data_IF_509705649715
#
_entry.id   IF_509705649715
#
_cell.length_a   1.000
_cell.length_b   1.000
_cell.length_c   1.000
_cell.angle_alpha   90.00
_cell.angle_beta   90.00
_cell.angle_gamma   90.00
#
_symmetry.space_group_name_H-M   'P 1'
#
loop_
_entity.id
_entity.type
_entity.pdbx_description
1 polymer ?
#
# COMPACT_ATOMS: atom_id res chain seq x y z
N UNK A 1 20.53 -17.41 -10.40
CA UNK A 1 21.42 -16.27 -9.96
C UNK A 1 21.17 -16.23 -8.35
N UNK A 2 21.63 -15.75 -7.60
CA UNK A 2 21.37 -15.62 -6.19
C UNK A 2 19.82 -15.78 -5.78
N UNK A 3 18.85 -16.20 -5.14
CA UNK A 3 17.63 -16.18 -4.41
C UNK A 3 18.00 -14.94 -3.61
N UNK A 4 17.23 -13.89 -3.54
CA UNK A 4 16.66 -12.61 -2.39
C UNK A 4 15.38 -12.66 -2.07
N UNK A 5 15.67 -12.24 -0.76
CA UNK A 5 14.41 -11.69 -0.06
C UNK A 5 13.61 -10.83 -0.35
N UNK A 6 12.25 -11.06 -0.46
CA UNK A 6 10.97 -9.89 -1.25
C UNK A 6 9.91 -9.77 0.05
N UNK A 7 9.35 -8.58 0.29
CA UNK A 7 8.16 -8.91 0.76
C UNK A 7 6.87 -8.65 -0.07
N UNK A 8 5.98 -9.11 0.11
CA UNK A 8 4.79 -9.13 -0.31
C UNK A 8 3.86 -8.12 0.52
N UNK A 9 2.79 -7.63 0.12
CA UNK A 9 2.19 -6.75 1.24
C UNK A 9 0.77 -6.84 0.72
N UNK A 10 -0.27 -7.24 1.18
CA UNK A 10 -1.52 -7.40 0.70
C UNK A 10 -2.94 -6.18 1.68
N UNK A 11 -2.88 -4.83 0.80
CA UNK A 11 -3.39 -3.90 1.58
C UNK A 11 -4.85 -4.34 1.84
N UNK A 12 -5.29 -5.29 1.19
CA UNK A 12 -7.16 -5.36 1.45
C UNK A 12 -7.01 -6.08 2.59
N UNK A 13 -6.35 -6.81 3.12
CA UNK A 13 -6.29 -7.80 4.27
C UNK A 13 -6.10 -6.99 5.03
N UNK A 14 -5.16 -5.59 5.44
CA UNK A 14 -4.68 -5.04 6.66
C UNK A 14 -6.09 -4.24 7.37
N UNK A 15 -6.42 -4.70 8.57
CA UNK A 15 -7.11 -3.94 9.10
C UNK A 15 -6.99 -3.29 10.74
N UNK A 16 -5.21 -2.60 10.01
CA UNK A 16 -5.30 -1.55 11.14
C UNK A 16 -4.81 -2.31 12.64
N UNK A 17 -4.75 -3.80 12.51
CA UNK A 17 -4.72 -3.76 14.32
C UNK A 17 -3.63 -3.40 14.81
N UNK A 18 -2.34 -3.19 13.83
CA UNK A 18 -1.09 -2.74 14.31
C UNK A 18 0.07 -4.16 14.93
N UNK A 19 -0.42 -5.02 15.04
CA UNK A 19 0.43 -6.32 15.86
C UNK A 19 1.92 -6.63 15.12
N UNK A 20 1.78 -6.22 13.49
CA UNK A 20 3.40 -5.98 13.07
C UNK A 20 4.27 -4.96 13.34
N UNK A 21 3.81 -3.84 13.87
CA UNK A 21 4.53 -2.69 14.80
C UNK A 21 4.98 -2.73 15.39
N UNK A 22 4.18 -3.13 16.36
CA UNK A 22 4.29 -3.77 18.02
C UNK A 22 5.15 -5.19 17.89
N UNK A 23 5.44 -5.95 16.69
CA UNK A 23 6.07 -7.24 16.72
C UNK A 23 7.76 -6.66 15.94
N UNK A 24 7.71 -5.44 15.61
CA UNK A 24 9.38 -4.78 14.97
C UNK A 24 9.41 -4.52 16.59
N UNK A 25 8.70 -3.49 17.09
CA UNK A 25 9.51 -2.51 18.27
C UNK A 25 9.73 -3.34 19.27
N UNK A 26 8.67 -4.57 20.16
CA UNK A 26 9.05 -5.18 20.59
C UNK A 26 10.49 -6.15 20.49
N UNK A 27 10.53 -6.39 19.15
CA UNK A 27 12.05 -7.24 18.93
C UNK A 27 13.03 -6.33 18.73
N UNK A 28 13.47 -4.69 18.53
CA UNK A 28 14.58 -3.95 18.56
C UNK A 28 14.49 -3.06 19.99
N UNK A 29 13.72 -2.72 20.61
CA UNK A 29 13.45 -2.43 21.53
C UNK A 29 14.34 -2.44 23.16
N UNK A 30 15.37 -1.89 23.08
CA UNK A 30 16.34 -2.41 23.93
C UNK A 30 17.23 -3.52 23.83
N UNK A 31 17.00 -4.59 22.32
CA UNK A 31 17.99 -5.59 21.72
C UNK A 31 19.45 -4.70 20.80
N UNK A 32 20.36 -4.78 20.78
CA UNK A 32 21.34 -4.79 20.01
C UNK A 32 21.49 -6.11 19.27
N UNK A 33 21.36 -6.00 17.85
CA UNK A 33 22.04 -7.22 17.14
C UNK A 33 23.60 -6.79 16.41
N UNK A 34 24.15 -6.83 17.24
CA UNK A 34 25.36 -6.69 16.40
C UNK A 34 25.93 -7.19 14.94
N UNK A 35 26.09 -6.38 14.42
CA UNK A 35 26.58 -6.45 12.59
C UNK A 35 24.38 -6.58 12.35
N UNK A 36 23.72 -6.31 12.51
CA UNK A 36 22.85 -5.45 12.32
C UNK A 36 21.67 -4.36 12.42
N UNK A 37 21.69 -4.22 13.56
CA UNK A 37 21.43 -2.71 14.15
C UNK A 37 21.59 -2.71 15.34
N UNK A 38 21.69 -1.61 15.79
CA UNK A 38 21.53 -1.26 17.19
C UNK A 38 19.89 -0.82 17.75
N UNK A 39 19.74 -0.98 19.60
CA UNK A 39 18.20 -0.66 19.41
C UNK A 39 17.72 0.48 18.91
N UNK A 40 16.38 -0.25 18.71
CA UNK A 40 15.59 1.03 18.60
C UNK A 40 15.26 1.34 19.67
N UNK A 41 15.18 3.31 19.83
CA UNK A 41 14.48 4.38 21.18
C UNK A 41 13.09 3.61 21.13
N UNK A 42 12.35 3.49 22.64
CA UNK A 42 11.11 3.17 22.94
C UNK A 42 9.98 4.05 22.11
N UNK A 43 10.25 4.95 22.20
CA UNK A 43 9.35 6.15 21.13
C UNK A 43 10.07 6.74 20.04
N UNK A 44 9.10 7.82 19.31
CA UNK A 44 9.59 8.48 18.06
C UNK A 44 9.98 7.92 16.77
N UNK A 45 10.35 6.75 16.51
CA UNK A 45 11.07 5.76 15.85
C UNK A 45 9.92 4.34 15.26
N UNK A 46 9.42 4.31 14.14
CA UNK A 46 8.15 3.37 13.33
C UNK A 46 9.23 2.89 12.38
N UNK A 47 9.96 1.70 12.35
CA UNK A 47 10.62 1.11 11.46
C UNK A 47 9.65 -0.01 10.52
N UNK A 48 8.42 0.10 11.34
CA UNK A 48 7.19 -0.55 10.23
C UNK A 48 6.54 0.32 10.96
N UNK A 49 5.20 0.83 10.20
CA UNK A 49 4.48 2.03 10.23
C UNK A 49 3.15 1.20 9.33
N UNK A 50 1.79 1.81 9.55
CA UNK A 50 0.60 1.79 8.50
C UNK A 50 0.46 3.08 8.15
N UNK A 51 0.17 3.52 7.11
CA UNK A 51 -0.60 4.58 6.78
C UNK A 51 -1.87 4.53 6.75
N UNK A 52 -2.89 5.16 6.59
CA UNK A 52 -4.35 5.48 6.46
C UNK A 52 -4.48 6.26 5.43
N UNK A 53 -5.61 5.75 4.83
CA UNK A 53 -6.27 6.20 3.65
C UNK A 53 -7.75 6.31 3.53
N UNK A 54 -8.79 7.11 3.69
CA UNK A 54 -10.07 7.47 3.27
C UNK A 54 -10.03 8.11 2.55
N UNK A 55 -11.23 7.47 1.75
CA UNK A 55 -11.76 7.51 0.60
C UNK A 55 -13.71 7.98 0.12
N UNK A 56 -13.84 8.69 -0.19
CA UNK A 56 -15.28 8.64 -0.79
C UNK A 56 -15.96 9.95 0.50
N UNK A 57 -17.18 10.22 0.24
CA UNK A 57 -17.93 10.72 1.46
C UNK A 57 -19.28 10.08 1.59
N UNK A 58 -19.84 9.98 2.84
CA UNK A 58 -21.15 10.02 2.95
C UNK A 58 -22.21 9.57 2.22
N UNK A 59 -22.56 8.46 1.74
CA UNK A 59 -23.08 7.72 2.55
C UNK A 59 -21.75 6.54 2.50
N UNK A 60 -21.38 6.28 0.82
CA UNK A 60 -20.59 5.53 0.68
C UNK A 60 -18.58 5.73 1.18
N UNK A 61 -18.45 5.87 1.67
CA UNK A 61 -17.03 5.70 2.60
C UNK A 61 -16.21 4.27 2.72
N UNK A 62 -15.06 4.42 2.32
CA UNK A 62 -14.10 3.39 2.72
C UNK A 62 -12.82 3.53 3.28
N UNK A 63 -12.01 2.90 3.90
CA UNK A 63 -10.73 3.31 4.93
C UNK A 63 -9.90 1.83 4.87
N UNK A 64 -8.58 2.38 4.08
CA UNK A 64 -7.81 1.48 4.17
C UNK A 64 -6.46 1.60 4.34
N UNK A 65 -5.52 0.65 5.16
CA UNK A 65 -4.49 0.78 5.67
C UNK A 65 -3.02 0.03 4.91
N UNK A 66 -2.10 0.50 4.74
CA UNK A 66 -1.08 0.44 3.91
C UNK A 66 0.12 0.38 5.35
N UNK A 67 0.95 -0.97 5.27
CA UNK A 67 2.08 -0.75 6.17
C UNK A 67 3.56 -0.64 5.49
N UNK A 68 3.86 0.30 5.89
CA UNK A 68 5.11 0.73 5.18
C UNK A 68 6.40 0.22 5.80
N UNK A 69 7.62 0.45 5.31
CA UNK A 69 8.76 -0.05 6.08
C UNK A 69 9.77 0.43 4.68
N UNK A 70 11.34 0.12 5.36
CA UNK A 70 12.38 0.03 4.19
C UNK A 70 11.90 -0.64 3.24
N UNK A 71 11.86 -0.20 1.79
CA UNK A 71 11.63 -1.17 0.83
C UNK A 71 13.11 -2.05 0.53
N UNK A 72 14.22 -1.97 1.08
CA UNK A 72 15.88 -2.69 0.75
C UNK A 72 15.69 -2.79 -0.72
N UNK A 73 15.84 -1.41 -1.13
CA UNK A 73 15.76 -1.11 -2.87
C UNK A 73 17.21 -1.38 -3.15
N UNK A 74 17.01 -2.10 -4.48
CA UNK A 74 18.64 -2.74 -5.17
C UNK A 74 19.39 -1.10 -5.53
N UNK A 75 18.53 -0.49 -6.01
CA UNK A 75 19.29 1.00 -6.64
C UNK A 75 18.78 2.15 -5.54
N UNK A 76 19.47 1.90 -4.13
CA UNK A 76 18.98 2.41 -3.05
C UNK A 76 19.75 3.63 -2.74
N UNK A 77 18.84 4.83 -2.89
CA UNK A 77 19.58 6.64 -2.83
C UNK A 77 20.22 6.68 -1.58
N UNK A 78 20.03 5.52 -0.40
CA UNK A 78 20.74 6.22 0.76
C UNK A 78 21.72 5.52 0.87
N UNK A 79 22.21 4.68 -0.17
CA UNK A 79 23.76 4.23 -0.57
C UNK A 79 24.37 5.10 -1.17
N UNK A 80 23.86 5.79 -1.93
CA UNK A 80 24.92 6.92 -2.69
C UNK A 80 25.39 7.63 -1.47
N UNK A 81 24.51 8.29 -0.72
CA UNK A 81 25.02 9.19 0.00
C UNK A 81 25.65 9.26 0.92
N UNK A 82 25.87 7.51 1.52
CA UNK A 82 26.48 6.89 2.96
C UNK A 82 27.90 7.06 2.62
N UNK A 83 28.77 7.29 3.55
CA UNK A 83 30.14 7.34 3.05
C UNK A 83 30.30 5.83 4.33
N UNK A 84 32.13 5.50 4.20
CA UNK A 84 32.55 4.65 4.51
C UNK A 84 31.97 3.52 4.55
N UNK A 85 31.09 2.83 3.94
CA UNK A 85 30.67 1.66 4.01
C UNK A 85 29.49 1.47 5.11
N UNK A 86 29.08 2.76 5.52
CA UNK A 86 28.10 2.83 6.16
C UNK A 86 26.64 1.85 6.16
N UNK A 87 26.24 2.03 4.98
CA UNK A 87 25.22 1.18 4.19
C UNK A 87 25.69 0.15 3.43
N UNK A 88 25.94 -1.37 3.37
CA UNK A 88 25.64 -2.39 2.78
C UNK A 88 24.26 -2.77 2.11
N UNK A 89 24.38 -3.48 1.40
CA UNK A 89 23.73 -4.13 0.61
C UNK A 89 23.78 -6.23 0.72
N UNK A 90 23.01 -6.77 0.82
CA UNK A 90 23.77 -8.57 1.69
C UNK A 90 23.20 -8.95 -0.12
N UNK A 91 24.18 -9.90 -0.16
CA UNK A 91 23.74 -10.93 -1.07
C UNK A 91 22.19 -11.64 -1.73
N UNK A 92 21.47 -11.48 -0.28
CA UNK A 92 20.55 -11.72 -0.26
C UNK A 92 19.36 -10.62 -0.02
N UNK A 93 19.65 -9.26 -0.65
CA UNK A 93 18.78 -7.93 -1.35
C UNK A 93 18.44 -7.60 0.31
N UNK A 94 18.72 -7.84 0.90
CA UNK A 94 18.57 -6.96 2.45
C UNK A 94 19.49 -6.09 2.58
N UNK A 95 19.07 -4.61 3.14
CA UNK A 95 19.78 -3.07 2.92
C UNK A 95 20.33 -2.94 4.45
N UNK A 96 21.21 -3.03 4.95
CA UNK A 96 21.65 -3.06 6.60
C UNK A 96 22.26 -1.39 6.50
N UNK A 97 21.96 -0.71 7.76
CA UNK A 97 23.14 0.33 8.12
C UNK A 97 23.64 0.17 9.11
N UNK A 98 25.01 -0.05 8.87
CA UNK A 98 25.75 -0.35 10.05
C UNK A 98 25.97 0.94 11.31
N UNK A 99 25.62 0.77 12.62
CA UNK A 99 24.97 1.53 13.38
C UNK A 99 26.75 2.57 13.98
N UNK A 100 27.74 1.65 13.49
CA UNK A 100 29.05 2.37 14.15
C UNK A 100 29.27 3.00 13.00
N UNK A 101 28.91 2.88 11.71
CA UNK A 101 29.88 3.36 10.52
C UNK A 101 28.96 4.51 10.08
N UNK A 102 27.99 4.23 10.20
CA UNK A 102 26.48 5.67 9.99
C UNK A 102 26.38 6.88 10.91
N UNK A 103 27.27 6.56 12.39
CA UNK A 103 26.79 7.50 13.23
C UNK A 103 27.16 8.99 12.51
N UNK A 104 26.85 9.91 12.77
CA UNK A 104 26.96 11.06 12.53
C UNK A 104 26.55 11.86 10.93
N UNK A 105 26.28 10.66 10.25
CA UNK A 105 25.55 10.66 8.83
C UNK A 105 24.17 10.80 8.70
N UNK A 106 23.46 12.13 9.26
CA UNK A 106 22.12 12.21 9.21
C UNK A 106 21.88 12.41 7.65
N UNK A 107 22.24 12.57 6.66
CA UNK A 107 21.92 12.96 5.30
C UNK A 107 21.54 11.40 4.55
N UNK A 108 21.94 10.68 5.37
CA UNK A 108 21.35 9.06 5.21
C UNK A 108 19.49 9.29 5.18
N UNK A 109 19.02 9.51 6.38
CA UNK A 109 17.96 9.62 6.58
C UNK A 109 16.87 10.40 5.39
N UNK A 110 17.46 11.79 5.22
CA UNK A 110 17.14 12.56 3.86
C UNK A 110 16.93 12.42 2.35
N UNK A 111 18.08 10.92 2.44
CA UNK A 111 18.13 10.71 0.78
C UNK A 111 16.98 9.17 0.90
N UNK A 112 16.36 8.63 1.98
CA UNK A 112 15.62 8.09 1.35
C UNK A 112 13.98 8.36 1.01
N UNK A 113 13.52 8.19 -0.09
CA UNK A 113 12.30 8.98 -0.53
C UNK A 113 11.40 8.45 0.02
N UNK A 114 11.13 7.33 0.36
CA UNK A 114 10.19 6.38 1.38
C UNK A 114 9.71 7.31 2.67
N UNK A 115 10.87 7.96 3.39
CA UNK A 115 10.57 8.12 4.37
C UNK A 115 10.77 7.30 5.77
N UNK A 116 11.14 5.97 5.23
CA UNK A 116 11.39 4.95 6.23
C UNK A 116 12.85 4.70 6.70
N UNK A 117 13.63 5.60 7.26
CA UNK A 117 14.90 5.72 7.24
C UNK A 117 14.60 6.80 8.76
N UNK A 118 14.87 6.46 9.80
CA UNK A 118 14.55 7.43 11.50
C UNK A 118 15.85 8.22 11.57
N UNK A 119 15.69 9.01 12.28
CA UNK A 119 17.40 9.60 13.15
C UNK A 119 17.35 9.21 14.48
N UNK A 120 17.97 8.43 15.12
CA UNK A 120 18.48 7.91 17.13
C UNK A 120 19.25 9.52 17.19
N UNK A 121 18.59 10.33 18.22
CA UNK A 121 19.09 11.37 18.45
C UNK A 121 20.13 11.07 19.59
N UNK A 122 19.87 10.05 20.06
CA UNK A 122 20.32 9.32 20.95
C UNK A 122 21.79 9.35 20.90
N UNK A 123 21.64 8.35 19.94
CA UNK A 123 22.87 7.89 19.75
C UNK A 123 23.77 8.09 18.40
N UNK A 124 22.91 9.45 17.73
CA UNK A 124 23.59 9.66 16.28
C UNK A 124 23.48 9.11 15.50
N UNK A 125 22.69 8.14 14.86
CA UNK A 125 22.57 7.35 13.84
C UNK A 125 21.10 7.10 13.44
N UNK A 126 21.18 6.84 11.66
CA UNK A 126 20.42 6.66 11.01
C UNK A 126 19.81 5.11 11.46
N UNK A 127 18.67 4.96 11.28
CA UNK A 127 18.23 3.44 11.37
C UNK A 127 16.36 2.82 10.52
N UNK A 128 16.57 2.10 10.25
CA UNK A 128 15.58 1.40 9.62
C UNK A 128 15.29 -0.21 9.96
N UNK A 129 13.92 -0.74 9.32
CA UNK A 129 13.84 -1.93 9.91
C UNK A 129 14.72 -2.67 8.57
N UNK A 130 15.30 -3.87 9.14
CA UNK A 130 16.47 -4.75 9.25
C UNK A 130 16.17 -5.94 7.90
N UNK A 131 14.65 -6.24 8.18
CA UNK A 131 14.02 -7.17 7.16
C UNK A 131 14.08 -8.70 8.30
N UNK A 132 14.03 -8.19 9.67
CA UNK A 132 15.08 -9.04 10.92
C UNK A 132 15.80 -10.17 10.12
N UNK A 133 16.88 -10.16 9.57
CA UNK A 133 18.14 -10.50 9.08
C UNK A 133 18.59 -11.34 9.88
N UNK A 134 18.67 -11.06 11.03
CA UNK A 134 19.12 -11.80 12.29
C UNK A 134 18.41 -13.05 12.52
N UNK A 135 16.85 -13.17 12.63
CA UNK A 135 16.36 -14.19 12.41
C UNK A 135 16.60 -15.14 11.09
N UNK A 136 16.98 -14.77 10.18
CA UNK A 136 16.59 -15.05 9.20
C UNK A 136 17.85 -16.14 9.12
N UNK A 137 19.05 -15.45 9.07
CA UNK A 137 20.31 -15.95 9.72
C UNK A 137 19.91 -17.17 10.69
N UNK A 138 19.33 -17.49 11.73
CA UNK A 138 18.97 -18.20 12.26
C UNK A 138 18.31 -19.13 11.81
N UNK A 139 17.88 -19.04 10.74
CA UNK A 139 17.03 -20.05 10.08
C UNK A 139 15.39 -19.77 10.42
N UNK A 140 14.77 -18.59 10.15
CA UNK A 140 13.72 -18.33 10.20
C UNK A 140 13.47 -18.30 8.88
N UNK A 141 12.24 -18.35 8.28
CA UNK A 141 11.20 -18.56 6.40
C UNK A 141 10.84 -17.18 6.87
N UNK A 142 9.90 -16.62 7.70
CA UNK A 142 9.56 -15.50 8.05
C UNK A 142 9.64 -13.91 8.32
N UNK A 143 9.28 -13.28 8.40
CA UNK A 143 9.51 -12.10 9.27
C UNK A 143 8.82 -11.83 10.43
N UNK A 144 8.97 -11.35 11.75
CA UNK A 144 8.19 -11.24 12.93
C UNK A 144 6.78 -10.35 12.92
N UNK A 145 7.01 -9.25 11.71
CA UNK A 145 5.71 -8.90 11.21
C UNK A 145 4.58 -9.91 10.55
N UNK A 146 5.02 -10.93 9.34
CA UNK A 146 4.59 -11.66 8.99
C UNK A 146 4.07 -12.57 10.27
N UNK A 147 5.00 -13.00 10.88
CA UNK A 147 4.27 -14.09 11.98
C UNK A 147 3.14 -13.71 12.94
N UNK A 148 2.95 -12.47 13.30
CA UNK A 148 1.98 -11.76 14.35
C UNK A 148 1.12 -11.34 13.61
N UNK A 149 1.16 -11.45 12.32
CA UNK A 149 -0.08 -10.84 11.76
C UNK A 149 -1.51 -11.79 11.29
N UNK A 150 -2.93 -11.13 12.31
CA UNK A 150 -3.53 -12.06 12.10
C UNK A 150 -4.44 -12.52 11.13
N UNK A 151 -4.32 -11.43 10.14
CA UNK A 151 -5.05 -11.13 8.83
C UNK A 151 -3.85 -11.72 7.51
N UNK A 152 -2.79 -11.96 7.76
CA UNK A 152 -2.24 -12.59 6.35
C UNK A 152 -1.87 -11.34 5.70
N UNK A 153 -1.33 -10.34 6.03
CA UNK A 153 -1.16 -8.98 5.40
C UNK A 153 0.14 -9.48 4.44
N UNK A 154 0.99 -10.04 4.70
CA UNK A 154 2.82 -9.94 4.66
C UNK A 154 2.98 -11.57 4.40
N UNK A 155 4.20 -11.95 3.20
CA UNK A 155 4.43 -12.85 3.01
C UNK A 155 5.92 -12.46 2.36
N UNK A 156 6.93 -12.74 3.16
CA UNK A 156 8.23 -13.20 2.98
C UNK A 156 8.65 -14.02 1.89
N UNK A 157 8.99 -14.18 0.47
CA UNK A 157 9.67 -14.75 -0.20
C UNK A 157 10.79 -14.24 -0.65
N UNK A 158 11.50 -15.68 -0.81
CA UNK A 158 13.06 -15.56 -0.88
C UNK A 158 13.01 -16.13 -2.41
N UNK A 159 13.85 -15.63 -3.69
CA UNK A 159 13.56 -16.30 -4.84
C UNK A 159 14.15 -15.33 -5.79
N UNK A 160 14.77 -15.96 -6.84
CA UNK A 160 15.43 -15.19 -8.20
C UNK A 160 14.71 -14.43 -8.56
N UNK A 161 15.36 -13.33 -9.20
CA UNK A 161 14.34 -12.17 -9.40
C UNK A 161 13.52 -12.32 -10.98
N UNK A 162 13.72 -13.54 -11.58
CA UNK A 162 12.90 -14.10 -12.58
C UNK A 162 11.88 -14.43 -12.00
N UNK A 163 11.61 -15.29 -10.79
CA UNK A 163 10.63 -15.98 -10.23
C UNK A 163 9.66 -14.40 -9.43
N UNK A 164 10.55 -13.71 -9.10
CA UNK A 164 9.75 -12.71 -8.21
C UNK A 164 9.41 -11.85 -9.82
N UNK A 165 9.59 -11.44 -10.72
CA UNK A 165 8.77 -11.31 -11.44
C UNK A 165 7.75 -11.84 -12.30
N UNK A 166 8.12 -12.62 -11.95
CA UNK A 166 6.60 -14.05 -12.62
C UNK A 166 5.73 -13.73 -11.52
N UNK A 167 5.88 -13.91 -10.39
CA UNK A 167 4.90 -13.79 -9.14
C UNK A 167 4.37 -12.33 -9.24
N UNK A 168 5.02 -11.25 -9.55
CA UNK A 168 4.49 -9.97 -9.66
C UNK A 168 3.25 -10.00 -10.75
N UNK A 169 3.61 -10.23 -11.78
CA UNK A 169 2.70 -10.36 -13.27
C UNK A 169 1.34 -11.16 -12.47
N UNK A 170 1.85 -12.25 -11.92
CA UNK A 170 0.67 -13.06 -11.70
C UNK A 170 -0.52 -12.60 -10.82
N UNK A 171 0.08 -12.01 -9.91
CA UNK A 171 -0.68 -11.53 -9.07
C UNK A 171 -0.85 -10.06 -8.89
N UNK A 172 -0.32 -9.17 -9.70
CA UNK A 172 -0.69 -7.94 -10.15
C UNK A 172 0.00 -7.14 -8.89
N UNK A 173 0.90 -7.25 -8.55
CA UNK A 173 1.84 -6.62 -7.68
C UNK A 173 2.76 -5.06 -7.96
N UNK A 174 2.28 -4.44 -7.51
CA UNK A 174 2.95 -3.17 -7.83
C UNK A 174 4.04 -2.47 -6.56
N UNK A 175 4.86 -1.74 -6.93
CA UNK A 175 5.78 -1.23 -6.16
C UNK A 175 5.28 0.44 -5.80
N UNK A 176 6.01 0.70 -4.61
CA UNK A 176 5.97 2.51 -4.71
C UNK A 176 6.41 3.28 -5.36
N UNK A 177 6.36 4.29 -5.87
CA UNK A 177 6.82 4.88 -6.72
C UNK A 177 7.66 4.49 -7.53
N UNK A 178 7.37 3.36 -8.67
CA UNK A 178 7.73 3.43 -9.76
C UNK A 178 9.11 4.18 -10.74
N UNK A 179 8.24 6.03 -10.53
CA UNK A 179 9.40 6.69 -11.73
C UNK A 179 10.42 6.64 -10.53
N UNK A 180 10.60 6.64 -9.61
CA UNK A 180 11.85 6.69 -8.61
C UNK A 180 13.45 6.13 -9.15
N UNK A 181 12.87 4.67 -10.00
CA UNK A 181 13.52 3.83 -10.64
C UNK A 181 14.57 3.17 -9.26
N UNK A 182 14.26 2.61 -8.16
CA UNK A 182 15.04 2.44 -6.92
C UNK A 182 15.00 0.85 -6.67
N UNK A 183 14.02 0.59 -7.00
CA UNK A 183 13.96 -0.66 -7.89
C UNK A 183 13.71 -1.78 -6.24
N UNK A 184 12.82 -1.15 -5.71
CA UNK A 184 12.01 -1.91 -3.94
C UNK A 184 11.81 -3.44 -4.41
N UNK A 185 12.27 -3.81 -3.12
CA UNK A 185 12.21 -5.38 -2.49
C UNK A 185 10.93 -5.52 -1.81
N UNK A 186 9.78 -4.28 -1.69
CA UNK A 186 8.77 -4.42 -0.94
C UNK A 186 7.45 -4.38 -2.15
N UNK A 187 6.80 -5.36 -2.28
CA UNK A 187 5.92 -5.12 -3.04
C UNK A 187 4.51 -5.28 -2.64
N UNK A 188 3.34 -4.68 -3.35
CA UNK A 188 2.29 -4.33 -3.06
C UNK A 188 0.77 -4.82 -3.59
N UNK A 189 0.05 -6.14 -3.37
CA UNK A 189 -1.26 -6.02 -3.91
C UNK A 189 -2.14 -5.43 -3.35
N UNK A 190 -3.10 -4.57 -4.18
CA UNK A 190 -4.29 -3.67 -3.95
C UNK A 190 -3.97 -2.15 -3.75
N UNK A 191 -2.76 -2.11 -4.46
CA UNK A 191 -2.10 -0.98 -4.21
C UNK A 191 -2.86 0.51 -4.18
N UNK A 192 -3.74 0.27 -5.64
CA UNK A 192 -5.37 0.93 -6.00
C UNK A 192 -6.06 1.89 -5.00
N UNK A 193 -6.14 0.93 -4.17
CA UNK A 193 -7.03 1.10 -2.56
C UNK A 193 -6.10 2.34 -1.95
N UNK A 194 -4.73 2.70 -2.38
CA UNK A 194 -4.26 3.88 -1.61
C UNK A 194 -4.05 4.82 -2.44
N UNK A 195 -3.88 4.73 -4.00
CA UNK A 195 -3.47 5.68 -4.80
C UNK A 195 -4.76 6.18 -5.73
N UNK A 196 -5.89 5.17 -6.26
CA UNK A 196 -6.90 4.94 -6.98
C UNK A 196 -8.10 5.90 -6.24
N UNK A 197 -9.01 6.89 -7.52
CA UNK A 197 -10.24 7.00 -7.06
C UNK A 197 -11.59 6.15 -7.20
N UNK A 198 -12.34 5.98 -6.67
CA UNK A 198 -14.03 5.30 -7.18
C UNK A 198 -14.86 6.55 -7.08
N UNK A 199 -16.15 5.93 -7.67
CA UNK A 199 -17.43 6.93 -7.66
C UNK A 199 -18.65 5.56 -7.71
N UNK A 200 -19.27 6.17 -6.45
CA UNK A 200 -20.44 5.37 -6.04
C UNK A 200 -21.76 6.19 -6.15
N UNK A 201 -23.04 5.46 -6.48
CA UNK A 201 -23.95 6.36 -6.11
C UNK A 201 -25.17 5.44 -5.40
N UNK A 202 -26.75 5.76 -5.59
CA UNK A 202 -27.46 5.19 -5.37
C UNK A 202 -28.35 4.82 -6.02
N UNK A 203 -29.37 4.64 -6.39
CA UNK A 203 -30.05 4.24 -8.05
C UNK A 203 -31.81 3.53 -7.29
N UNK A 204 -32.59 4.28 -7.21
CA UNK A 204 -34.18 4.19 -6.91
C UNK A 204 -35.13 4.18 -8.43
N UNK A 205 -36.12 3.62 -8.28
CA UNK A 205 -37.37 3.49 -9.08
C UNK A 205 -38.38 3.83 -8.00
N UNK A 206 -39.31 4.04 -9.25
CA UNK A 206 -40.87 3.85 -8.80
C UNK A 206 -41.52 2.58 -9.22
N UNK A 207 -42.03 1.99 -7.99
CA UNK A 207 -42.44 0.58 -8.13
C UNK A 207 -43.96 1.14 -7.44
N UNK A 208 -45.25 0.79 -8.10
CA UNK A 208 -46.42 1.10 -7.75
C UNK A 208 -46.70 2.53 -6.64
N UNK A 209 -45.59 3.20 -7.53
CA UNK A 209 -45.94 4.94 -7.25
C UNK A 209 -45.04 5.27 -5.81
N UNK A 210 -44.03 4.01 -4.99
CA UNK A 210 -43.59 4.11 -4.11
C UNK A 210 -41.87 4.05 -4.15
N UNK A 211 -41.09 4.93 -4.06
CA UNK A 211 -39.74 4.71 -4.57
C UNK A 211 -39.23 3.80 -3.49
N UNK A 212 -38.64 2.96 -4.39
CA UNK A 212 -37.58 1.74 -4.15
C UNK A 212 -36.33 1.60 -4.13
N UNK A 213 -35.18 1.10 -3.59
CA UNK A 213 -34.09 0.78 -4.40
C UNK A 213 -34.07 -0.04 -5.61
N UNK A 214 -33.20 0.26 -6.64
CA UNK A 214 -33.39 -0.40 -7.86
C UNK A 214 -32.07 -1.58 -7.47
N UNK A 215 -32.75 -2.71 -7.30
CA UNK A 215 -31.73 -3.75 -6.96
C UNK A 215 -31.52 -4.19 -8.80
N UNK A 216 -30.05 -4.22 -9.27
CA UNK A 216 -29.92 -5.29 -10.27
C UNK A 216 -29.61 -4.44 -11.49
N UNK A 217 -29.62 -2.73 -11.20
CA UNK A 217 -29.69 -1.74 -12.42
C UNK A 217 -27.77 -2.02 -12.84
N UNK A 218 -28.04 -1.87 -14.25
CA UNK A 218 -26.32 -1.92 -14.72
C UNK A 218 -25.92 -0.41 -15.01
N UNK A 219 -24.73 -0.33 -14.87
CA UNK A 219 -23.94 1.16 -14.13
C UNK A 219 -23.01 0.55 -15.60
N UNK A 220 -22.62 1.80 -16.06
CA UNK A 220 -22.13 1.79 -16.95
C UNK A 220 -20.87 3.15 -16.91
N UNK A 221 -19.72 3.28 -16.69
CA UNK A 221 -18.93 4.61 -16.89
C UNK A 221 -18.04 4.62 -17.90
N UNK A 222 -18.21 5.77 -18.71
CA UNK A 222 -17.58 5.99 -19.91
C UNK A 222 -16.83 7.13 -19.42
N UNK A 223 -15.50 6.83 -20.51
CA UNK A 223 -14.22 8.47 -20.60
C UNK A 223 -14.13 8.35 -22.12
N UNK A 224 -13.99 9.78 -22.09
CA UNK A 224 -13.64 9.80 -23.67
C UNK A 224 -14.69 9.01 -24.72
N UNK A 225 -16.40 8.93 -24.49
CA UNK A 225 -16.72 7.78 -25.01
C UNK A 225 -16.40 6.19 -24.76
N UNK A 226 -15.60 6.07 -24.38
CA UNK A 226 -14.96 5.20 -24.35
C UNK A 226 -15.74 3.91 -22.66
N UNK A 227 -15.78 2.71 -22.76
CA UNK A 227 -16.48 2.43 -21.64
C UNK A 227 -15.23 2.07 -21.09
N UNK A 228 -14.93 2.33 -19.77
CA UNK A 228 -14.02 2.24 -18.59
C UNK A 228 -13.89 1.00 -17.35
N UNK A 229 -15.78 0.98 -16.82
CA UNK A 229 -16.28 0.30 -15.82
C UNK A 229 -17.29 0.24 -15.90
N UNK A 230 -17.93 -0.99 -15.26
CA UNK A 230 -19.16 -1.38 -15.14
C UNK A 230 -19.54 -2.27 -13.58
N UNK A 231 -20.50 -1.84 -13.31
CA UNK A 231 -20.98 -2.16 -11.78
C UNK A 231 -22.45 -2.50 -11.81
N UNK A 232 -23.07 -3.33 -10.92
CA UNK A 232 -24.59 -3.84 -11.27
C UNK A 232 -24.74 -3.22 -9.76
N UNK A 233 -26.31 -2.76 -9.36
CA UNK A 233 -26.36 -2.31 -7.87
C UNK A 233 -26.79 -3.17 -7.16
N UNK A 234 -26.22 -3.23 -5.96
CA UNK A 234 -26.96 -4.22 -4.92
C UNK A 234 -28.39 -4.04 -4.55
N UNK A 235 -28.85 -4.46 -3.23
CA UNK A 235 -30.41 -4.75 -2.70
C UNK A 235 -30.73 -3.49 -2.18
N UNK A 236 -29.06 -2.60 -2.19
CA UNK A 236 -30.06 -1.43 -1.54
C UNK A 236 -29.73 -0.20 -2.53
N UNK A 237 -29.24 -0.62 -3.90
CA UNK A 237 -29.18 0.13 -4.98
C UNK A 237 -28.43 1.05 -5.18
N UNK A 238 -27.06 0.50 -4.46
CA UNK A 238 -26.12 1.27 -4.33
C UNK A 238 -25.05 0.33 -5.47
N UNK A 239 -23.75 1.33 -6.22
CA UNK A 239 -22.97 0.81 -6.77
C UNK A 239 -21.53 1.86 -6.43
N UNK A 240 -20.51 0.93 -6.93
CA UNK A 240 -19.23 1.35 -6.58
C UNK A 240 -18.35 1.16 -8.27
N UNK A 241 -17.25 2.10 -8.69
CA UNK A 241 -16.78 1.52 -9.54
C UNK A 241 -15.32 2.15 -9.25
N UNK A 242 -14.17 1.20 -8.97
CA UNK A 242 -13.09 1.46 -7.99
C UNK A 242 -11.93 1.44 -9.10
N UNK A 243 -10.82 1.54 -8.93
CA UNK A 243 -9.27 2.07 -9.94
C UNK A 243 -9.30 2.95 -10.81
N UNK A 244 -10.41 4.03 -10.59
CA UNK A 244 -10.26 5.44 -11.46
C UNK A 244 -8.94 6.42 -11.02
N UNK A 245 -8.09 6.85 -11.96
CA UNK A 245 -7.09 7.91 -12.10
C UNK A 245 -7.56 9.12 -11.55
N UNK A 246 -6.90 9.62 -10.56
CA UNK A 246 -6.85 10.96 -9.97
C UNK A 246 -6.89 12.36 -10.97
N UNK A 247 -7.30 12.78 -10.97
CA UNK A 247 -7.59 13.99 -11.41
C UNK A 247 -8.09 13.74 -13.17
N UNK A 248 -8.69 12.59 -13.71
CA UNK A 248 -9.04 12.24 -14.95
C UNK A 248 -9.89 12.94 -15.62
N UNK A 249 -10.49 13.90 -15.30
CA UNK A 249 -11.70 15.26 -15.90
C UNK A 249 -13.07 14.41 -16.11
N UNK A 250 -13.41 14.78 -17.16
CA UNK A 250 -15.21 14.33 -17.26
C UNK A 250 -15.81 12.76 -17.47
N UNK A 251 -16.50 12.19 -17.47
CA UNK A 251 -16.93 11.16 -16.80
C UNK A 251 -18.42 11.38 -17.55
N UNK A 252 -18.90 10.10 -18.49
CA UNK A 252 -20.22 9.80 -18.47
C UNK A 252 -20.98 8.69 -17.68
N UNK A 253 -21.73 8.72 -16.72
CA UNK A 253 -22.60 7.15 -16.15
C UNK A 253 -23.63 7.03 -16.89
N UNK A 254 -24.07 5.61 -17.26
CA UNK A 254 -25.65 5.68 -17.51
C UNK A 254 -25.69 4.51 -16.70
N UNK A 255 -26.61 4.49 -16.31
CA UNK A 255 -27.63 3.70 -15.11
C UNK A 255 -29.14 2.87 -16.55
N UNK A 256 -29.09 1.67 -16.22
CA UNK A 256 -29.97 1.25 -17.18
C UNK A 256 -30.93 -0.17 -16.13
N UNK A 257 -32.14 0.11 -15.80
CA UNK A 257 -32.91 -0.93 -14.97
C UNK A 257 -34.26 -1.58 -15.59
N UNK A 258 -35.04 -1.95 -14.91
CA UNK A 258 -36.37 -2.70 -16.07
C UNK A 258 -37.21 -1.35 -15.73
N UNK A 259 -37.04 -0.62 -14.87
CA UNK A 259 -38.14 0.94 -14.65
C UNK A 259 -37.32 2.05 -15.18
N UNK A 260 -36.37 1.81 -16.15
CA UNK A 260 -36.05 2.73 -17.34
C UNK A 260 -34.48 2.95 -17.26
N UNK A 261 -33.90 4.35 -17.59
CA UNK A 261 -32.34 4.26 -17.27
C UNK A 261 -32.35 5.71 -17.05
N UNK A 262 -31.33 6.45 -16.40
CA UNK A 262 -30.31 7.65 -16.45
C UNK A 262 -29.02 7.96 -17.00
N UNK A 263 -29.22 9.45 -17.11
CA UNK A 263 -27.27 9.37 -17.34
C UNK A 263 -27.20 10.66 -17.04
N UNK A 264 -25.37 10.99 -16.43
CA UNK A 264 -25.21 11.93 -16.04
C UNK A 264 -23.84 12.41 -16.51
N UNK A 265 -23.30 13.40 -16.67
CA UNK A 265 -21.59 13.71 -16.22
C UNK A 265 -21.64 14.31 -15.19
N UNK A 266 -20.10 13.81 -15.01
CA UNK A 266 -19.27 14.18 -13.75
C UNK A 266 -17.71 14.71 -13.65
N UNK A 267 -17.49 15.47 -13.38
CA UNK A 267 -15.67 15.73 -13.23
C UNK A 267 -15.05 14.86 -12.14
N UNK A 268 -14.26 14.08 -12.31
CA UNK A 268 -13.42 13.38 -11.42
C UNK A 268 -12.00 14.17 -10.76
N UNK A 269 -12.13 14.96 -9.60
CA UNK A 269 -10.60 15.18 -9.46
C UNK A 269 -9.75 14.33 -8.85
N UNK A 270 -9.37 14.48 -7.80
CA UNK A 270 -8.20 13.57 -6.65
C UNK A 270 -8.90 13.32 -5.83
N UNK A 271 -10.36 13.09 -5.35
CA UNK A 271 -10.84 12.56 -4.51
C UNK A 271 -12.00 11.43 -4.61
N UNK A 272 -12.31 10.75 -4.39
CA UNK A 272 -13.52 9.69 -4.59
C UNK A 272 -15.09 10.39 -4.53
N UNK A 273 -15.70 9.80 -5.29
CA UNK A 273 -16.90 10.78 -5.18
C UNK A 273 -18.60 10.01 -5.55
N UNK A 274 -19.12 10.40 -4.16
CA UNK A 274 -20.78 9.98 -4.10
C UNK A 274 -21.85 10.50 -5.02
N UNK A 275 -21.97 10.33 -6.11
CA UNK A 275 -22.89 10.79 -7.47
C UNK A 275 -24.33 10.91 -6.90
N UNK A 276 -24.41 10.93 -5.79
CA UNK A 276 -25.92 10.89 -5.39
C UNK A 276 -26.98 9.88 -5.68
N UNK A 277 -28.10 9.84 -5.50
CA UNK A 277 -29.24 9.10 -5.87
C UNK A 277 -29.96 9.66 -6.79
N UNK A 278 -29.87 8.42 -7.84
CA UNK A 278 -30.26 8.65 -9.31
C UNK A 278 -31.72 7.65 -9.43
N UNK A 279 -32.66 8.62 -9.78
CA UNK A 279 -33.90 7.86 -10.29
C UNK A 279 -33.87 7.11 -11.76
N UNK A 280 -34.49 5.97 -11.78
CA UNK A 280 -34.96 5.57 -12.98
C UNK A 280 -36.03 5.99 -13.75
N UNK A 281 -36.24 6.98 -14.55
CA UNK A 281 -37.87 7.28 -15.21
C UNK A 281 -38.00 6.65 -16.66
#
# INVERSE_FOLDING_TARGET
MAEKWNMIVDIERCNNCRACFLAVKDEHTGNEFPGYAAEQPPQGHNWLDIERKERGTYPIVDAHFMPVMCNHCDDAPCMKVAKNGAIRKRDDGIVIIDPIKSRGQKEIVDACPYGAISWNEEKQIPQAWIFDAHLLDEGWTQTRAEQCCPTDVFRSVKVEDQEMQRIKDEEGLEVLQPELGTRPRVYYKNLHLMTHCFVGGSVVAKVGGVEECAEGAEVILRHDGREIGRATTDTFGEFKIDKLGKNGGQYELAVTGSSGSVSMAFELGDESLYLGVMKLD
#
